data_IF_258700951397
#
_entry.id   IF_258700951397
#
_cell.length_a   1.000
_cell.length_b   1.000
_cell.length_c   1.000
_cell.angle_alpha   90.00
_cell.angle_beta   90.00
_cell.angle_gamma   90.00
#
_symmetry.space_group_name_H-M   'P 1'
#
loop_
_entity.id
_entity.type
_entity.pdbx_description
1 polymer ?
#
# COMPACT_ATOMS: atom_id res chain seq x y z
N UNK A 1 9.81 -16.41 -6.66
CA UNK A 1 10.22 -14.97 -6.51
C UNK A 1 9.33 -14.26 -7.95
N UNK A 2 9.29 -14.40 -9.18
CA UNK A 2 8.81 -13.69 -10.07
C UNK A 2 7.84 -12.65 -9.97
N UNK A 3 6.30 -13.56 -9.58
CA UNK A 3 5.08 -12.66 -9.80
C UNK A 3 5.14 -11.70 -8.57
N UNK A 4 6.20 -10.86 -7.89
CA UNK A 4 6.28 -9.62 -7.07
C UNK A 4 7.11 -8.68 -8.31
N UNK A 5 8.06 -9.09 -8.85
CA UNK A 5 9.16 -8.96 -9.60
C UNK A 5 8.57 -7.95 -10.64
N UNK A 6 7.70 -9.23 -11.48
CA UNK A 6 6.03 -9.12 -12.40
C UNK A 6 5.49 -8.08 -12.31
N UNK A 7 4.50 -8.23 -10.70
CA UNK A 7 3.58 -7.20 -10.48
C UNK A 7 4.67 -5.45 -10.46
N UNK A 8 5.75 -5.56 -10.01
CA UNK A 8 6.56 -4.14 -9.83
C UNK A 8 6.64 -3.82 -11.08
N UNK A 9 7.14 -5.05 -12.64
CA UNK A 9 7.42 -4.29 -13.68
C UNK A 9 5.98 -3.71 -14.31
N UNK A 10 5.40 -4.77 -13.92
CA UNK A 10 3.69 -3.92 -14.71
C UNK A 10 3.56 -2.83 -14.13
N UNK A 11 3.58 -2.20 -13.22
CA UNK A 11 3.40 -1.08 -12.44
C UNK A 11 4.24 0.36 -12.86
N UNK A 12 5.28 -0.39 -13.40
CA UNK A 12 6.48 1.16 -13.69
C UNK A 12 6.64 1.22 -15.48
N UNK A 13 6.49 0.16 -15.69
CA UNK A 13 6.84 0.11 -17.53
C UNK A 13 5.43 -0.53 -17.87
N UNK A 14 5.48 0.47 -19.06
CA UNK A 14 4.60 0.13 -20.23
C UNK A 14 5.00 -0.37 -21.48
N UNK A 15 4.61 -1.50 -22.02
CA UNK A 15 5.27 -1.52 -23.60
C UNK A 15 4.77 -0.68 -24.03
N UNK A 16 6.13 -0.09 -25.33
CA UNK A 16 5.52 0.63 -26.49
C UNK A 16 6.03 0.23 -28.00
N UNK A 17 5.62 0.55 -29.35
CA UNK A 17 6.57 0.12 -30.09
C UNK A 17 7.91 0.62 -30.31
N UNK A 18 8.44 1.54 -29.98
CA UNK A 18 9.64 2.03 -29.51
C UNK A 18 10.54 2.04 -28.58
N UNK A 19 10.10 0.55 -27.56
CA UNK A 19 10.74 0.37 -26.31
C UNK A 19 9.75 0.53 -25.03
N UNK A 20 10.28 0.71 -24.18
CA UNK A 20 9.49 1.05 -22.72
C UNK A 20 9.23 2.10 -22.30
N UNK A 21 8.10 2.77 -21.69
CA UNK A 21 7.74 4.03 -21.28
C UNK A 21 8.14 3.50 -19.56
N UNK A 22 9.00 4.37 -18.57
CA UNK A 22 9.27 4.53 -17.53
C UNK A 22 8.79 4.97 -17.14
N UNK A 23 7.72 4.73 -15.81
CA UNK A 23 7.50 5.79 -14.79
C UNK A 23 8.16 5.90 -13.53
N UNK A 24 8.81 7.40 -13.62
CA UNK A 24 9.76 7.73 -12.19
C UNK A 24 9.17 7.53 -11.18
N UNK A 25 9.70 7.38 -9.81
CA UNK A 25 9.09 7.39 -8.49
C UNK A 25 8.59 8.73 -8.18
N UNK A 26 7.43 9.30 -7.69
CA UNK A 26 6.94 11.10 -7.37
C UNK A 26 8.04 11.21 -6.15
N UNK A 27 8.97 12.00 -5.97
CA UNK A 27 9.17 12.76 -4.72
C UNK A 27 8.44 12.84 -4.11
N UNK A 28 6.90 13.49 -4.32
CA UNK A 28 6.13 13.62 -3.70
C UNK A 28 4.97 12.53 -3.65
N UNK A 29 4.24 12.33 -2.63
CA UNK A 29 2.90 10.91 -2.53
C UNK A 29 2.34 11.88 -3.53
N UNK A 30 1.97 12.58 -3.54
CA UNK A 30 0.41 13.42 -4.61
C UNK A 30 1.21 14.48 -5.90
N UNK A 31 1.66 13.67 -6.92
CA UNK A 31 2.20 15.51 -7.50
C UNK A 31 2.50 14.38 -9.25
N UNK A 32 2.82 15.35 -10.34
CA UNK A 32 3.16 14.78 -11.14
C UNK A 32 4.30 13.63 -11.74
N UNK A 33 4.50 12.13 -11.95
CA UNK A 33 5.43 11.55 -12.05
C UNK A 33 5.81 12.03 -13.86
N UNK A 34 7.57 12.15 -13.49
CA UNK A 34 7.96 11.94 -14.86
C UNK A 34 8.00 10.57 -15.82
N UNK A 35 7.93 10.84 -16.99
CA UNK A 35 7.83 9.28 -18.00
C UNK A 35 8.65 9.92 -19.24
N UNK A 36 10.01 8.41 -18.96
CA UNK A 36 11.05 8.55 -19.83
C UNK A 36 11.08 7.10 -20.68
N UNK A 37 11.34 7.28 -21.83
CA UNK A 37 11.49 6.00 -22.57
C UNK A 37 12.76 5.37 -22.06
N UNK A 38 12.79 3.69 -22.35
CA UNK A 38 13.89 3.33 -21.85
C UNK A 38 14.19 2.20 -22.73
N UNK A 39 15.33 2.04 -23.08
CA UNK A 39 15.67 0.47 -23.19
C UNK A 39 15.67 -0.88 -22.84
N UNK A 40 15.81 -1.92 -23.74
CA UNK A 40 15.91 -3.38 -22.74
C UNK A 40 17.13 -3.16 -22.01
N UNK A 41 18.25 -3.26 -22.22
CA UNK A 41 19.00 -2.94 -21.00
C UNK A 41 18.62 -2.06 -20.16
N UNK A 42 18.64 -0.47 -20.32
CA UNK A 42 18.23 0.28 -18.73
C UNK A 42 16.98 -0.21 -18.17
N UNK A 43 16.09 -1.14 -18.64
CA UNK A 43 14.96 -1.40 -18.20
C UNK A 43 15.30 -2.67 -17.13
N UNK A 44 16.60 -3.35 -17.30
CA UNK A 44 17.24 -5.09 -16.49
C UNK A 44 18.24 -3.97 -15.09
N UNK A 45 18.53 -2.55 -15.77
CA UNK A 45 19.20 -1.67 -14.65
C UNK A 45 17.77 -1.35 -13.85
N UNK A 46 17.05 -0.75 -14.26
CA UNK A 46 16.25 -0.10 -13.10
C UNK A 46 15.60 -0.91 -12.40
N UNK A 47 15.05 -2.44 -13.29
CA UNK A 47 14.23 -3.37 -12.15
C UNK A 47 15.29 -3.95 -11.30
N UNK A 48 16.72 -3.73 -11.83
CA UNK A 48 17.49 -4.51 -9.97
C UNK A 48 17.79 -3.19 -9.37
N UNK A 49 17.59 -2.06 -9.27
CA UNK A 49 17.24 -0.96 -8.69
C UNK A 49 16.31 -0.85 -7.57
N UNK A 50 14.66 -1.46 -8.66
CA UNK A 50 13.62 -1.12 -7.96
C UNK A 50 13.30 -2.21 -7.37
N UNK A 51 13.39 -3.70 -7.56
CA UNK A 51 12.84 -4.64 -6.96
C UNK A 51 13.44 -5.04 -5.48
N UNK A 52 13.50 -4.75 -4.11
CA UNK A 52 13.76 -4.97 -2.91
C UNK A 52 14.26 -6.62 -2.99
N UNK A 53 15.22 -6.95 -2.59
CA UNK A 53 15.97 -7.89 -1.88
C UNK A 53 15.53 -8.89 -1.11
N UNK A 54 14.56 -8.24 -0.12
CA UNK A 54 13.51 -9.13 0.64
C UNK A 54 11.79 -8.31 0.94
N UNK A 55 11.14 -8.29 0.12
CA UNK A 55 9.92 -7.37 0.44
C UNK A 55 8.81 -7.74 1.01
N UNK A 56 8.75 -9.46 1.51
CA UNK A 56 7.81 -9.64 2.34
C UNK A 56 7.84 -9.41 3.59
N UNK A 57 9.60 -9.55 3.89
CA UNK A 57 10.09 -8.91 5.64
C UNK A 57 9.92 -7.68 5.79
N UNK A 58 10.32 -6.59 4.78
CA UNK A 58 10.08 -5.02 4.63
C UNK A 58 8.63 -4.96 5.13
N UNK A 59 7.52 -5.66 4.45
CA UNK A 59 6.19 -5.38 4.36
C UNK A 59 5.85 -5.45 6.23
N UNK A 60 6.30 -7.49 5.94
CA UNK A 60 5.48 -7.59 7.50
C UNK A 60 6.24 -6.58 8.62
N UNK A 61 7.36 -6.34 8.66
CA UNK A 61 8.53 -5.41 9.73
C UNK A 61 7.62 -4.18 9.87
N UNK A 62 7.61 -3.15 8.58
CA UNK A 62 6.49 -2.19 8.55
C UNK A 62 4.98 -2.10 9.18
N UNK A 63 4.65 -3.32 8.85
CA UNK A 63 3.02 -3.62 9.88
C UNK A 63 3.04 -3.50 11.28
N UNK A 64 4.07 -4.37 11.43
CA UNK A 64 4.47 -5.04 12.79
C UNK A 64 4.79 -3.63 13.62
N UNK A 65 5.66 -2.84 13.21
CA UNK A 65 6.09 -1.71 13.85
C UNK A 65 5.35 -0.80 14.21
N UNK A 66 3.98 -0.80 12.75
CA UNK A 66 2.92 0.06 12.82
C UNK A 66 1.99 0.05 14.07
N UNK A 67 1.71 -1.55 13.87
CA UNK A 67 0.94 -2.22 15.06
C UNK A 67 1.36 -2.22 16.73
N UNK A 68 2.94 -2.71 16.71
CA UNK A 68 3.16 -2.37 18.26
C UNK A 68 3.72 -0.96 18.78
N UNK A 69 3.72 0.09 17.57
CA UNK A 69 3.69 1.05 18.25
C UNK A 69 2.32 2.21 18.25
N UNK A 70 1.33 1.91 17.00
CA UNK A 70 -0.13 2.11 17.35
C UNK A 70 -0.81 1.66 19.33
N UNK A 71 -0.16 0.30 19.35
CA UNK A 71 -0.18 0.29 20.67
C UNK A 71 0.46 0.80 22.01
N UNK A 72 1.55 0.68 21.31
CA UNK A 72 2.60 0.92 22.70
C UNK A 72 2.00 2.73 23.15
N UNK A 73 1.98 3.50 21.61
CA UNK A 73 1.77 4.89 22.01
C UNK A 73 0.67 5.28 22.92
N UNK A 74 -0.67 4.55 22.53
CA UNK A 74 -2.49 3.95 23.25
C UNK A 74 -1.97 3.94 24.22
N UNK A 75 -1.07 2.81 24.54
CA UNK A 75 -1.19 2.76 26.25
C UNK A 75 0.14 3.82 26.95
N UNK A 76 1.02 4.06 26.01
CA UNK A 76 2.08 5.62 27.16
C UNK A 76 1.32 7.05 27.37
N UNK A 77 0.72 6.99 26.02
CA UNK A 77 0.13 8.55 25.89
C UNK A 77 -1.53 8.61 26.83
N UNK A 78 -2.60 7.45 26.95
CA UNK A 78 -3.34 7.78 27.36
C UNK A 78 -3.24 7.96 29.03
N UNK A 79 -2.71 7.54 29.77
CA UNK A 79 -2.35 7.77 31.42
C UNK A 79 -3.58 7.84 32.25
N UNK A 80 -5.04 7.48 31.65
CA UNK A 80 -6.48 7.61 32.15
C UNK A 80 -6.75 6.63 31.23
N UNK A 81 -7.90 5.96 32.52
CA UNK A 81 -8.71 4.74 31.88
C UNK A 81 -10.14 5.23 30.55
N UNK A 82 -9.98 6.54 30.54
CA UNK A 82 -10.53 7.14 29.31
C UNK A 82 -9.94 7.90 28.18
N UNK A 83 -9.62 7.42 27.26
CA UNK A 83 -9.15 8.08 26.25
C UNK A 83 -10.22 8.96 25.73
N UNK A 84 -9.05 10.30 25.27
CA UNK A 84 -9.92 11.57 25.27
C UNK A 84 -9.45 11.35 23.64
N UNK A 85 -10.63 12.23 23.00
CA UNK A 85 -10.17 12.92 21.10
C UNK A 85 -8.92 13.26 20.90
N UNK A 86 -8.04 13.99 21.89
CA UNK A 86 -6.69 14.29 21.41
C UNK A 86 -6.03 13.00 21.49
N UNK A 87 -6.28 12.38 22.45
CA UNK A 87 -5.05 10.66 22.52
C UNK A 87 -5.34 10.18 21.19
N UNK A 88 -6.23 9.87 20.49
CA UNK A 88 -6.90 9.45 19.38
C UNK A 88 -5.82 10.47 18.26
N UNK A 89 -6.28 11.50 18.10
CA UNK A 89 -5.73 12.57 16.98
C UNK A 89 -4.16 12.41 17.38
N UNK A 90 -3.56 12.08 18.53
CA UNK A 90 -2.41 11.86 18.62
C UNK A 90 -1.79 10.70 17.85
N UNK A 91 -2.69 9.50 18.44
CA UNK A 91 -2.33 8.02 17.95
C UNK A 91 -2.22 7.82 16.34
N UNK A 92 -3.00 8.69 15.60
CA UNK A 92 -3.51 9.26 14.13
C UNK A 92 -2.18 9.46 13.47
N UNK A 93 -2.07 10.80 14.04
CA UNK A 93 -0.58 11.65 13.94
C UNK A 93 1.18 10.32 14.21
N UNK A 94 0.98 10.03 15.01
CA UNK A 94 1.58 8.89 15.73
C UNK A 94 2.06 7.78 14.83
N UNK A 95 0.92 7.38 14.34
CA UNK A 95 1.16 5.96 13.03
C UNK A 95 1.30 6.51 12.23
N UNK A 96 0.92 7.48 11.01
CA UNK A 96 1.09 8.05 10.00
C UNK A 96 1.52 8.70 9.54
N UNK A 97 2.05 9.74 10.48
CA UNK A 97 3.15 10.42 10.42
C UNK A 97 4.76 9.92 9.57
N UNK A 98 4.88 8.45 10.87
CA UNK A 98 6.23 8.01 10.17
C UNK A 98 6.04 7.15 9.47
N UNK A 99 4.75 6.39 9.07
CA UNK A 99 4.65 5.71 7.89
C UNK A 99 4.85 6.60 6.83
N UNK A 100 4.21 7.93 6.61
CA UNK A 100 4.12 9.22 5.42
C UNK A 100 5.64 9.13 5.63
N UNK A 101 6.68 9.84 6.50
CA UNK A 101 8.04 9.92 6.22
C UNK A 101 9.12 8.94 5.55
N UNK A 102 8.60 7.60 6.18
CA UNK A 102 9.23 6.49 5.76
C UNK A 102 8.85 6.20 4.03
N UNK A 103 7.91 6.98 3.91
CA UNK A 103 7.45 6.21 1.90
C UNK A 103 8.08 7.56 1.44
N UNK A 104 8.48 8.90 1.77
CA UNK A 104 8.99 9.95 1.39
C UNK A 104 10.45 9.79 1.26
N UNK A 105 11.24 9.01 2.26
CA UNK A 105 12.53 8.66 2.56
C UNK A 105 12.80 7.25 1.31
N UNK A 106 12.08 6.35 1.17
CA UNK A 106 12.03 5.54 0.52
C UNK A 106 12.29 6.06 -0.96
N UNK A 107 10.69 6.59 -1.09
CA UNK A 107 10.69 7.59 -2.30
C UNK A 107 12.33 8.14 -3.25
N UNK A 108 12.42 8.97 -2.15
CA UNK A 108 13.83 10.05 -2.42
C UNK A 108 15.41 9.03 -2.64
N UNK A 109 15.07 8.06 -1.81
CA UNK A 109 16.64 7.00 -1.57
C UNK A 109 16.34 6.44 -3.16
N UNK A 110 15.31 5.89 -3.54
CA UNK A 110 15.29 5.44 -5.46
C UNK A 110 15.35 6.30 -6.04
N UNK A 111 14.56 7.59 -6.00
CA UNK A 111 15.02 8.65 -6.90
C UNK A 111 16.57 8.60 -7.31
N UNK A 112 17.30 8.84 -5.75
CA UNK A 112 18.54 8.94 -6.05
C UNK A 112 19.38 8.11 -6.74
N UNK A 113 18.62 6.95 -6.49
CA UNK A 113 19.89 5.81 -7.24
C UNK A 113 19.14 6.02 -8.80
N UNK A 114 18.53 5.88 -8.77
CA UNK A 114 17.79 5.89 -10.52
C UNK A 114 18.40 6.84 -11.05
N UNK A 115 18.57 8.38 -10.41
CA UNK A 115 19.04 9.65 -11.01
C UNK A 115 20.18 9.23 -12.05
N UNK A 116 21.00 9.11 -12.03
CA UNK A 116 22.31 8.63 -12.71
C UNK A 116 22.04 7.73 -14.15
N UNK A 117 20.79 6.72 -14.28
CA UNK A 117 20.27 5.61 -15.08
C UNK A 117 19.27 6.57 -15.96
N UNK A 118 18.62 7.42 -15.10
CA UNK A 118 17.80 8.46 -15.51
C UNK A 118 18.29 9.90 -16.56
N UNK A 119 19.86 9.78 -16.27
CA UNK A 119 19.88 11.65 -16.98
C UNK A 119 20.52 11.15 -18.33
N UNK A 120 20.80 9.56 -18.82
CA UNK A 120 20.68 9.86 -20.51
C UNK A 120 19.22 9.25 -20.88
N UNK A 121 18.11 9.53 -20.63
CA UNK A 121 16.89 9.09 -21.21
C UNK A 121 16.21 10.19 -21.74
N UNK A 122 15.40 10.16 -22.72
CA UNK A 122 14.40 10.96 -23.62
C UNK A 122 13.23 10.81 -22.89
N UNK A 123 13.12 11.90 -22.63
CA UNK A 123 11.91 12.14 -21.71
C UNK A 123 10.60 12.38 -23.19
N UNK A 124 9.47 11.42 -22.11
CA UNK A 124 9.03 11.18 -23.30
C UNK A 124 7.27 11.79 -22.96
N UNK A 125 6.26 12.26 -23.84
CA UNK A 125 4.79 12.67 -23.37
C UNK A 125 4.14 11.86 -23.63
N UNK A 126 4.44 10.17 -23.17
CA UNK A 126 3.47 8.81 -23.48
C UNK A 126 3.33 9.00 -21.78
N UNK A 127 2.29 8.91 -21.31
CA UNK A 127 1.76 8.72 -20.05
C UNK A 127 1.42 7.26 -19.74
N UNK A 128 1.39 7.00 -18.45
CA UNK A 128 1.15 5.95 -18.05
C UNK A 128 -0.19 6.46 -17.15
N UNK A 129 -1.30 6.14 -17.56
CA UNK A 129 -2.31 6.28 -16.75
C UNK A 129 -2.65 5.27 -15.70
N UNK A 130 -3.73 6.21 -14.71
CA UNK A 130 -3.69 5.10 -13.44
C UNK A 130 -4.49 4.36 -13.69
N UNK A 131 -5.26 4.29 -14.60
CA UNK A 131 -6.12 2.86 -15.16
C UNK A 131 -5.65 1.62 -15.68
N UNK A 132 -4.14 2.14 -16.43
CA UNK A 132 -3.29 1.25 -17.09
C UNK A 132 -2.45 0.58 -16.19
N UNK A 133 -2.25 0.88 -15.02
CA UNK A 133 -1.30 0.64 -13.67
C UNK A 133 -2.12 -0.31 -13.15
N UNK A 134 -3.44 -0.09 -12.58
CA UNK A 134 -4.23 -0.32 -11.69
C UNK A 134 -4.72 -1.97 -12.69
N UNK A 135 -4.81 -1.92 -13.85
CA UNK A 135 -5.05 -3.31 -15.10
C UNK A 135 -4.19 -4.17 -14.81
N UNK A 136 -2.64 -3.64 -15.12
CA UNK A 136 -1.71 -4.55 -15.38
C UNK A 136 -0.98 -5.00 -14.03
N UNK A 137 -1.22 -4.34 -12.91
CA UNK A 137 -1.22 -4.96 -11.38
C UNK A 137 -2.65 -5.68 -11.32
N UNK A 138 -3.56 -5.51 -11.66
CA UNK A 138 -4.34 -6.91 -11.29
C UNK A 138 -4.22 -8.30 -11.99
N UNK A 139 -3.58 -7.80 -13.67
CA UNK A 139 -3.46 -9.33 -14.15
C UNK A 139 -2.32 -9.89 -13.96
N UNK A 140 -1.56 -9.28 -13.20
CA UNK A 140 0.06 -10.01 -12.35
C UNK A 140 -0.27 -10.37 -11.07
N UNK A 141 -0.94 -9.52 -10.55
CA UNK A 141 -1.19 -10.67 -8.80
C UNK A 141 -1.47 -11.81 -8.72
N UNK A 142 -1.20 -12.82 -8.32
CA UNK A 142 -1.80 -14.50 -7.98
C UNK A 142 -3.36 -14.46 -7.10
N UNK A 143 -3.78 -15.36 -7.93
CA UNK A 143 -5.28 -14.94 -7.02
C UNK A 143 -4.94 -15.46 -5.89
N UNK A 144 -3.97 -16.90 -5.33
CA UNK A 144 -3.23 -16.88 -3.92
C UNK A 144 -3.36 -15.87 -2.96
N UNK A 145 -2.59 -14.43 -3.61
CA UNK A 145 -2.21 -13.58 -2.63
C UNK A 145 -3.18 -12.49 -2.67
N UNK A 146 -4.46 -12.60 -3.97
CA UNK A 146 -5.93 -11.93 -3.72
C UNK A 146 -6.50 -12.26 -2.42
N UNK A 147 -6.66 -13.33 -2.83
CA UNK A 147 -7.30 -14.00 -1.56
C UNK A 147 -6.83 -14.19 -0.27
N UNK A 148 -5.48 -14.33 0.19
CA UNK A 148 -5.12 -13.75 1.39
C UNK A 148 -5.04 -12.59 1.63
N UNK A 149 -4.86 -11.44 1.21
CA UNK A 149 -5.05 -10.11 1.33
C UNK A 149 -6.30 -9.95 1.98
N UNK A 150 -7.43 -10.28 1.39
CA UNK A 150 -8.55 -10.53 1.62
C UNK A 150 -9.14 -10.82 2.59
N UNK A 151 -9.23 -12.10 2.48
CA UNK A 151 -8.91 -13.05 4.07
C UNK A 151 -8.28 -12.14 4.97
N UNK A 152 -7.43 -11.67 5.54
CA UNK A 152 -6.38 -11.11 6.04
C UNK A 152 -7.06 -9.46 6.74
N UNK A 153 -7.72 -8.62 5.52
CA UNK A 153 -8.64 -7.49 5.85
C UNK A 153 -10.23 -8.07 6.06
N UNK A 154 -10.30 -8.84 6.15
CA UNK A 154 -11.38 -9.52 6.37
C UNK A 154 -11.62 -10.11 8.04
N UNK A 155 -10.14 -10.58 8.35
CA UNK A 155 -10.25 -10.95 9.54
C UNK A 155 -9.91 -10.20 10.78
N UNK A 156 -8.77 -8.82 10.18
CA UNK A 156 -8.68 -7.67 10.88
C UNK A 156 -10.34 -6.59 10.71
N UNK A 157 -11.12 -6.66 10.36
CA UNK A 157 -12.35 -5.93 10.40
C UNK A 157 -13.17 -6.60 11.30
N UNK A 158 -13.27 -7.88 11.27
CA UNK A 158 -13.92 -8.71 12.31
C UNK A 158 -13.23 -8.77 13.72
N UNK A 159 -11.87 -8.52 13.62
CA UNK A 159 -11.61 -8.08 14.98
C UNK A 159 -11.91 -7.05 15.63
N UNK A 160 -12.03 -6.24 14.87
CA UNK A 160 -12.15 -4.81 15.40
C UNK A 160 -14.10 -4.84 15.72
N UNK A 161 -14.71 -5.26 14.83
CA UNK A 161 -16.37 -5.14 15.44
C UNK A 161 -16.34 -6.30 16.58
N UNK A 162 -15.30 -7.24 16.45
CA UNK A 162 -15.48 -8.09 17.72
C UNK A 162 -15.12 -7.04 19.38
N UNK A 163 -13.98 -6.28 18.52
CA UNK A 163 -13.53 -5.14 20.13
C UNK A 163 -14.74 -4.11 20.48
N UNK A 164 -15.75 -3.58 19.17
CA UNK A 164 -16.34 -2.65 19.05
C UNK A 164 -17.49 -3.67 20.53
N UNK A 165 -17.88 -4.73 20.12
CA UNK A 165 -18.93 -5.31 20.55
C UNK A 165 -18.47 -5.55 22.31
N UNK A 166 -17.33 -5.91 22.54
CA UNK A 166 -17.20 -6.45 24.09
C UNK A 166 -17.15 -4.80 24.39
N UNK A 167 -16.76 -3.76 24.00
CA UNK A 167 -16.74 -2.60 24.79
C UNK A 167 -18.19 -1.87 25.08
N UNK A 168 -19.32 -2.09 23.79
CA UNK A 168 -20.77 -1.57 24.22
C UNK A 168 -20.84 -2.27 25.24
N UNK A 169 -20.74 -3.29 25.46
CA UNK A 169 -21.14 -3.74 27.10
C UNK A 169 -21.29 -3.01 28.34
N UNK A 170 -19.88 -2.02 28.30
CA UNK A 170 -19.38 -0.97 29.48
C UNK A 170 -19.66 0.38 29.18
N UNK A 171 -19.75 0.51 27.74
CA UNK A 171 -19.81 2.19 27.50
C UNK A 171 -21.23 2.00 26.08
N UNK A 172 -21.66 3.21 26.13
CA UNK A 172 -22.50 3.38 25.07
C UNK A 172 -21.96 3.73 23.40
N UNK A 173 -22.22 3.48 22.63
CA UNK A 173 -21.46 3.15 20.99
C UNK A 173 -21.27 4.77 20.69
N UNK A 174 -22.42 5.39 20.73
CA UNK A 174 -22.18 6.51 19.94
C UNK A 174 -21.50 8.06 20.96
N UNK A 175 -21.12 7.55 22.67
CA UNK A 175 -20.41 8.49 23.33
C UNK A 175 -19.01 8.38 23.20
N UNK A 176 -18.43 7.10 22.82
CA UNK A 176 -16.88 6.48 22.71
C UNK A 176 -16.25 6.96 21.98
N UNK A 177 -15.63 8.24 21.37
CA UNK A 177 -15.06 8.40 20.28
C UNK A 177 -13.65 7.72 19.31
N UNK A 178 -13.42 6.39 20.50
CA UNK A 178 -13.05 4.84 20.05
C UNK A 178 -13.18 4.33 19.26
N UNK A 179 -14.78 3.75 19.96
CA UNK A 179 -15.48 2.92 19.05
C UNK A 179 -16.00 3.48 17.62
N UNK A 180 -16.14 5.06 17.37
CA UNK A 180 -16.25 5.29 16.29
C UNK A 180 -15.31 5.31 15.41
N UNK A 181 -13.69 5.10 16.05
CA UNK A 181 -12.79 5.23 14.97
C UNK A 181 -12.69 4.15 14.66
N UNK A 182 -12.66 2.88 15.36
CA UNK A 182 -12.83 1.66 15.32
C UNK A 182 -13.75 0.99 14.40
N UNK A 183 -14.52 1.81 14.51
CA UNK A 183 -15.96 1.33 13.66
C UNK A 183 -15.66 1.80 11.84
N UNK A 184 -15.14 2.89 11.91
CA UNK A 184 -14.70 3.62 10.71
C UNK A 184 -13.76 3.14 9.81
N UNK A 185 -12.21 2.55 10.71
CA UNK A 185 -11.48 1.87 10.19
C UNK A 185 -11.96 0.37 9.72
N UNK A 186 -13.15 -0.38 10.22
CA UNK A 186 -13.63 -1.63 10.37
C UNK A 186 -14.33 -1.40 8.75
N UNK A 187 -14.99 -0.81 8.45
CA UNK A 187 -15.80 -0.47 7.54
C UNK A 187 -14.74 -0.03 6.39
N UNK A 188 -13.85 0.56 6.33
CA UNK A 188 -12.62 0.72 5.18
C UNK A 188 -11.86 -0.50 5.41
N UNK A 189 -11.90 -1.20 5.93
CA UNK A 189 -11.01 -2.50 5.42
C UNK A 189 -12.26 -3.90 5.12
N UNK A 190 -13.43 -3.79 5.25
CA UNK A 190 -14.36 -4.38 4.75
C UNK A 190 -14.61 -4.06 3.13
N UNK A 191 -14.62 -2.77 2.99
CA UNK A 191 -14.60 -2.89 1.51
C UNK A 191 -13.22 -2.78 0.62
N UNK A 192 -12.16 -2.38 1.43
CA UNK A 192 -11.05 -3.33 1.19
C UNK A 192 -10.79 -4.20 0.32
N UNK A 193 -11.26 -5.38 1.36
CA UNK A 193 -11.54 -6.82 1.45
C UNK A 193 -12.52 -7.11 0.25
N UNK A 194 -14.02 -6.72 0.56
CA UNK A 194 -14.65 -7.18 -0.56
C UNK A 194 -13.84 -7.06 -2.18
N UNK A 195 -13.47 -5.14 -2.14
CA UNK A 195 -12.67 -5.34 -3.68
C UNK A 195 -11.48 -6.49 -3.71
N UNK A 196 -11.15 -7.18 -2.90
CA UNK A 196 -9.94 -7.82 -3.48
C UNK A 196 -10.75 -8.75 -3.60
N UNK A 197 -11.91 -9.48 -3.15
CA UNK A 197 -12.79 -10.65 -3.71
C UNK A 197 -13.00 -10.67 -4.80
N UNK A 198 -13.42 -9.34 -5.17
CA UNK A 198 -14.21 -9.12 -6.63
C UNK A 198 -12.92 -9.43 -7.35
N UNK A 199 -11.86 -8.65 -7.29
CA UNK A 199 -10.76 -9.43 -7.78
C UNK A 199 -10.72 -10.61 -8.38
N UNK A 200 -10.42 -11.53 -7.36
CA UNK A 200 -10.28 -13.17 -7.29
C UNK A 200 -11.61 -13.45 -8.39
N UNK A 201 -12.66 -13.23 -7.61
CA UNK A 201 -13.57 -13.54 -8.53
C UNK A 201 -13.96 -13.36 -10.27
N UNK A 202 -13.44 -12.05 -10.25
CA UNK A 202 -13.29 -11.89 -11.57
C UNK A 202 -12.03 -12.90 -12.48
N UNK A 203 -10.90 -13.29 -12.07
CA UNK A 203 -9.82 -13.91 -12.44
C UNK A 203 -10.08 -15.21 -12.66
N UNK A 204 -11.09 -16.02 -11.13
CA UNK A 204 -11.25 -17.55 -10.96
C UNK A 204 -12.52 -17.51 -12.28
N UNK A 205 -13.17 -16.66 -13.04
CA UNK A 205 -14.18 -16.50 -14.23
C UNK A 205 -13.70 -16.52 -15.55
N UNK A 206 -12.50 -15.61 -15.50
CA UNK A 206 -11.80 -15.39 -16.93
C UNK A 206 -10.55 -17.05 -16.89
N UNK A 207 -10.18 -18.08 -16.01
CA UNK A 207 -9.47 -19.25 -16.27
C UNK A 207 -10.54 -20.20 -16.70
N UNK A 208 -11.82 -19.88 -16.76
CA UNK A 208 -12.84 -21.30 -17.08
C UNK A 208 -13.14 -21.30 -18.38
N UNK A 209 -12.99 -19.76 -19.08
CA UNK A 209 -13.14 -19.96 -20.66
C UNK A 209 -12.05 -19.75 -21.38
#
# INVERSE_FOLDING_TARGET
MSGYRDEIEASIFKRVPDGYVFRAPNPWVFGRARHHLASEAQKAEIMSIMVPRRPKLILAAVIVALLLFGAAAGWALSGHDNPTTGDAVIMVAVILGPMYVTLIVSARHKIHRLAPVLAGMLRTEQTITYADRRQALAGTMSFRRMLALGGLLTFSSLMQVFVIISRSQHQPFFWDPQSMMTAAAAICLGLGAARFFTLAYRKSRQAKT
#
